data_IF_213284813325
#
_entry.id   IF_213284813325
#
_cell.length_a   1.000
_cell.length_b   1.000
_cell.length_c   1.000
_cell.angle_alpha   90.00
_cell.angle_beta   90.00
_cell.angle_gamma   90.00
#
_symmetry.space_group_name_H-M   'P 1'
#
loop_
_entity.id
_entity.type
_entity.pdbx_description
1 polymer ?
#
# COMPACT_ATOMS: atom_id res chain seq x y z
N UNK A 1 7.20 6.22 21.09
CA UNK A 1 6.73 4.77 20.63
C UNK A 1 5.36 4.70 21.41
N UNK A 2 4.58 3.81 20.83
CA UNK A 2 3.68 3.55 21.35
C UNK A 2 3.26 1.89 22.38
N UNK A 3 4.25 1.66 23.66
CA UNK A 3 4.03 0.47 24.39
C UNK A 3 2.95 -0.17 24.62
N UNK A 4 2.42 -1.54 23.86
CA UNK A 4 1.12 -1.98 24.31
C UNK A 4 1.99 -3.09 24.87
N UNK A 5 0.88 -3.76 25.84
CA UNK A 5 1.57 -4.46 26.73
C UNK A 5 0.83 -6.01 26.15
N UNK A 6 2.02 -6.45 26.38
CA UNK A 6 1.84 -8.00 25.26
C UNK A 6 2.60 -7.77 23.80
N UNK A 7 2.38 -7.05 23.23
CA UNK A 7 3.60 -6.91 22.09
C UNK A 7 5.09 -6.45 22.08
N UNK A 8 5.87 -7.31 21.65
CA UNK A 8 7.43 -7.33 21.27
C UNK A 8 7.68 -5.86 20.66
N UNK A 9 8.31 -5.24 21.59
CA UNK A 9 9.32 -3.86 20.88
C UNK A 9 9.60 -3.98 19.54
N UNK A 10 9.72 -5.12 19.20
CA UNK A 10 10.41 -5.93 17.44
C UNK A 10 9.46 -6.52 16.89
N UNK A 11 8.05 -6.14 17.80
CA UNK A 11 7.12 -7.04 16.90
C UNK A 11 6.57 -6.68 15.49
N UNK A 12 6.38 -7.07 14.06
CA UNK A 12 6.19 -6.84 13.11
C UNK A 12 4.45 -6.84 13.18
N UNK A 13 3.43 -6.40 11.71
CA UNK A 13 2.43 -6.81 11.80
C UNK A 13 2.08 -8.16 11.73
N UNK A 14 2.48 -9.16 11.32
CA UNK A 14 2.21 -10.31 11.53
C UNK A 14 2.47 -10.89 12.73
N UNK A 15 3.57 -11.01 13.50
CA UNK A 15 3.54 -10.83 15.03
C UNK A 15 2.52 -10.66 15.74
N UNK A 16 1.88 -9.25 15.43
CA UNK A 16 0.53 -8.83 15.64
C UNK A 16 -0.82 -9.92 15.56
N UNK A 17 -0.88 -10.27 14.06
CA UNK A 17 -2.12 -10.61 13.71
C UNK A 17 -2.31 -12.33 14.58
N UNK A 18 -0.88 -12.80 14.42
CA UNK A 18 -1.10 -14.18 15.03
C UNK A 18 -1.32 -14.00 16.58
N UNK A 19 -1.25 -13.12 17.13
CA UNK A 19 -2.00 -13.34 18.59
C UNK A 19 -3.81 -12.85 18.55
N UNK A 20 -4.01 -12.20 17.56
CA UNK A 20 -5.31 -11.98 16.99
C UNK A 20 -5.88 -12.62 15.42
N UNK A 21 -5.61 -13.85 15.48
CA UNK A 21 -5.90 -14.76 14.25
C UNK A 21 -6.87 -14.86 13.57
N UNK A 22 -8.41 -14.36 14.17
CA UNK A 22 -9.53 -13.91 13.51
C UNK A 22 -9.79 -13.07 12.40
N UNK A 23 -8.64 -12.16 13.03
CA UNK A 23 -9.12 -10.53 11.93
C UNK A 23 -7.89 -11.19 10.35
N UNK A 24 -6.34 -12.22 10.58
CA UNK A 24 -5.62 -12.05 9.57
C UNK A 24 -6.42 -12.73 8.49
N UNK A 25 -7.25 -13.45 8.30
CA UNK A 25 -7.77 -14.31 7.15
C UNK A 25 -8.70 -12.87 6.71
N UNK A 26 -9.64 -12.61 7.24
CA UNK A 26 -10.54 -11.51 6.04
C UNK A 26 -9.56 -10.36 5.80
N UNK A 27 -8.65 -10.05 6.50
CA UNK A 27 -7.95 -9.26 6.11
C UNK A 27 -7.16 -9.12 4.70
N UNK A 28 -6.27 -10.23 4.67
CA UNK A 28 -5.35 -10.46 4.15
C UNK A 28 -5.95 -11.41 2.44
N UNK A 29 -7.35 -11.47 2.61
CA UNK A 29 -8.31 -11.77 1.47
C UNK A 29 -8.66 -10.15 0.78
N UNK A 30 -8.62 -9.18 1.79
CA UNK A 30 -9.12 -7.90 1.35
C UNK A 30 -8.00 -7.44 0.55
N UNK A 31 -6.74 -7.93 1.28
CA UNK A 31 -5.66 -7.55 0.58
C UNK A 31 -5.16 -7.72 -1.04
N UNK A 32 -5.52 -9.14 -0.89
CA UNK A 32 -5.44 -10.20 -2.31
C UNK A 32 -6.16 -9.81 -3.19
N UNK A 33 -7.31 -9.24 -3.27
CA UNK A 33 -8.38 -8.57 -4.13
C UNK A 33 -8.52 -7.18 -4.39
N UNK A 34 -7.61 -6.73 -3.79
CA UNK A 34 -7.14 -5.21 -4.36
C UNK A 34 -5.77 -5.07 -4.67
N UNK A 35 -4.99 -5.83 -4.16
CA UNK A 35 -3.91 -5.67 -4.60
C UNK A 35 -2.98 -5.88 -5.74
N UNK A 36 -3.88 -7.46 -5.69
CA UNK A 36 -3.54 -8.47 -6.92
C UNK A 36 -4.96 -8.77 -8.46
N UNK A 37 -5.27 -7.59 -7.94
CA UNK A 37 -6.44 -7.41 -8.96
C UNK A 37 -6.23 -7.62 -10.39
N UNK A 38 -6.13 -8.80 -10.55
CA UNK A 38 -6.33 -9.13 -12.72
C UNK A 38 -7.23 -8.50 -13.25
N UNK A 39 -8.18 -8.38 -12.98
CA UNK A 39 -9.12 -7.31 -13.43
C UNK A 39 -9.01 -5.59 -13.66
N UNK A 40 -7.91 -5.21 -13.17
CA UNK A 40 -7.60 -3.64 -13.21
C UNK A 40 -6.62 -3.82 -14.10
N UNK A 41 -6.99 -2.23 -14.71
CA UNK A 41 -6.32 -1.80 -16.26
C UNK A 41 -4.71 -1.43 -15.50
N UNK A 42 -4.62 -1.14 -14.23
CA UNK A 42 -3.35 -1.70 -13.50
C UNK A 42 -2.64 -2.70 -13.27
N UNK A 43 -1.45 -2.60 -13.37
CA UNK A 43 -0.74 -4.12 -12.67
C UNK A 43 -0.36 -4.21 -11.84
N UNK A 44 -0.26 -5.27 -10.79
CA UNK A 44 0.59 -5.40 -9.91
C UNK A 44 1.31 -4.11 -9.23
N UNK A 45 2.48 -3.79 -9.48
CA UNK A 45 3.78 -2.89 -9.63
C UNK A 45 3.04 -1.72 -9.71
N UNK A 46 2.26 -1.59 -9.86
CA UNK A 46 1.45 0.09 -10.28
C UNK A 46 0.67 0.38 -8.81
N UNK A 47 -0.51 -1.04 -8.01
CA UNK A 47 -0.91 -0.91 -7.34
C UNK A 47 -0.57 -0.85 -5.60
N UNK A 48 0.75 -1.94 -5.76
CA UNK A 48 1.85 -1.59 -4.94
C UNK A 48 2.79 -0.46 -4.82
N UNK A 49 2.88 0.52 -5.82
CA UNK A 49 3.55 1.46 -5.76
C UNK A 49 2.87 2.47 -5.43
N UNK A 50 1.24 2.85 -5.35
CA UNK A 50 -0.12 3.79 -4.93
C UNK A 50 0.05 3.42 -3.07
N UNK A 51 0.08 1.99 -3.12
CA UNK A 51 0.43 1.76 -1.87
C UNK A 51 1.79 2.17 -0.99
N UNK A 52 2.68 2.02 -1.79
CA UNK A 52 3.94 2.88 -0.71
C UNK A 52 4.35 3.87 -0.85
N UNK A 53 3.26 5.06 -2.09
CA UNK A 53 3.11 6.17 -2.09
C UNK A 53 2.19 6.83 -1.37
N UNK A 54 1.12 5.92 -1.04
CA UNK A 54 0.18 6.49 0.21
C UNK A 54 0.51 6.42 1.67
N UNK A 55 1.29 5.20 1.86
CA UNK A 55 2.38 5.18 3.38
C UNK A 55 2.89 6.58 2.84
N UNK A 56 3.83 6.96 2.35
CA UNK A 56 5.17 7.50 2.29
C UNK A 56 4.39 8.73 2.51
N UNK A 57 3.42 9.20 2.05
CA UNK A 57 2.64 10.70 2.60
C UNK A 57 2.07 10.82 4.01
N UNK A 58 1.79 9.49 4.30
CA UNK A 58 1.51 8.81 6.02
C UNK A 58 2.44 8.94 6.87
N UNK A 59 4.04 8.95 6.44
CA UNK A 59 5.06 9.01 6.61
C UNK A 59 5.28 7.41 7.84
N UNK A 60 4.35 6.15 7.18
CA UNK A 60 4.47 5.17 7.30
C UNK A 60 5.18 4.40 6.87
N UNK A 61 6.82 4.17 7.51
CA UNK A 61 7.85 4.21 7.17
C UNK A 61 8.08 2.17 6.69
N UNK A 62 7.36 1.77 7.78
CA UNK A 62 7.29 0.51 7.69
C UNK A 62 6.20 -0.37 6.75
N UNK A 63 5.05 0.04 6.16
CA UNK A 63 4.40 0.04 5.10
C UNK A 63 4.91 0.35 3.92
N UNK A 64 5.79 1.26 3.92
CA UNK A 64 6.27 1.91 2.92
C UNK A 64 7.24 0.80 2.02
N UNK A 65 8.20 0.88 3.17
CA UNK A 65 9.27 -0.40 2.61
C UNK A 65 9.16 -0.84 2.31
N UNK A 66 8.00 -1.92 2.93
CA UNK A 66 7.43 -3.27 2.40
C UNK A 66 6.67 -3.11 0.98
N UNK A 67 5.64 -2.03 0.71
CA UNK A 67 5.11 -2.06 -0.59
C UNK A 67 6.30 -1.62 -1.91
N UNK A 68 7.44 -0.91 -1.31
CA UNK A 68 8.29 -0.67 -2.43
C UNK A 68 8.77 -2.39 -3.28
N UNK A 69 9.15 -2.85 -1.90
CA UNK A 69 10.07 -4.24 -1.50
C UNK A 69 8.96 -5.00 -2.92
N UNK A 70 7.80 -5.34 -2.64
CA UNK A 70 7.05 -5.98 -3.41
C UNK A 70 7.09 -5.15 -4.73
N UNK A 71 6.66 -3.99 -4.58
CA UNK A 71 6.31 -3.01 -6.13
C UNK A 71 8.19 -3.94 -7.16
N UNK A 72 9.05 -3.84 -6.71
CA UNK A 72 9.99 -3.77 -7.30
C UNK A 72 9.97 -5.28 -7.52
N UNK A 73 9.33 -6.63 -6.82
CA UNK A 73 9.35 -7.87 -7.38
C UNK A 73 8.62 -7.85 -8.64
N UNK A 74 7.58 -6.74 -8.93
CA UNK A 74 6.90 -6.63 -9.95
C UNK A 74 7.57 -5.24 -11.43
N UNK A 75 8.79 -5.10 -10.82
CA UNK A 75 9.70 -4.16 -11.93
C UNK A 75 9.72 -3.02 -11.67
N UNK A 76 9.17 -2.09 -10.79
CA UNK A 76 9.01 -1.05 -10.37
C UNK A 76 10.38 -0.64 -9.21
N UNK A 77 11.35 0.37 -10.21
CA UNK A 77 12.25 0.73 -9.50
C UNK A 77 12.13 1.23 -7.86
N UNK A 78 13.04 0.79 -6.99
CA UNK A 78 13.15 1.32 -5.69
C UNK A 78 13.04 2.53 -5.35
N UNK A 79 13.79 3.38 -5.94
CA UNK A 79 13.46 4.97 -6.45
C UNK A 79 12.59 5.55 -6.60
N UNK A 80 11.37 5.16 -7.59
CA UNK A 80 10.11 5.98 -7.75
C UNK A 80 9.24 6.49 -6.96
N UNK A 81 8.81 6.03 -5.73
CA UNK A 81 8.27 6.36 -4.71
C UNK A 81 8.97 7.81 -3.72
N UNK A 82 9.85 7.31 -4.07
CA UNK A 82 11.04 8.50 -3.37
C UNK A 82 10.18 10.04 -4.37
N UNK A 83 10.85 9.77 -5.81
CA UNK A 83 10.87 10.88 -7.07
C UNK A 83 9.08 11.00 -6.67
N UNK A 84 8.32 10.34 -6.77
CA UNK A 84 7.19 10.68 -6.29
C UNK A 84 6.59 11.59 -5.16
N UNK A 85 7.07 11.15 -4.33
CA UNK A 85 6.99 12.69 -2.90
C UNK A 85 7.52 14.04 -2.99
N UNK A 86 8.44 13.59 -3.62
CA UNK A 86 9.61 14.70 -3.37
C UNK A 86 8.75 15.40 -5.00
N UNK A 87 8.50 15.35 -5.91
CA UNK A 87 7.69 15.99 -7.23
C UNK A 87 7.42 14.89 -8.30
N UNK A 88 5.70 15.14 -8.11
CA UNK A 88 5.13 14.18 -9.04
C UNK A 88 5.09 14.47 -10.07
N UNK A 89 5.21 16.08 -10.51
CA UNK A 89 5.70 16.42 -12.12
C UNK A 89 7.02 15.72 -12.80
N UNK A 90 8.19 15.79 -11.76
CA UNK A 90 8.84 15.33 -12.74
C UNK A 90 9.60 14.04 -12.15
N UNK A 91 8.75 13.31 -11.56
CA UNK A 91 8.48 11.83 -10.92
C UNK A 91 8.92 10.76 -12.52
N UNK A 92 9.66 9.75 -12.47
CA UNK A 92 10.02 8.87 -13.65
C UNK A 92 8.64 7.77 -13.81
N UNK A 93 7.66 8.32 -14.04
CA UNK A 93 6.33 7.63 -14.34
C UNK A 93 5.82 8.17 -15.63
N UNK A 94 5.25 7.22 -16.19
CA UNK A 94 3.76 7.75 -17.59
C UNK A 94 3.39 9.17 -17.07
N UNK A 95 2.93 10.34 -17.65
CA UNK A 95 1.92 10.81 -17.58
C UNK A 95 0.66 10.99 -17.45
N UNK A 96 0.26 9.85 -18.42
CA UNK A 96 -1.32 9.36 -17.70
C UNK A 96 -1.44 8.60 -16.31
N UNK A 97 -0.37 8.53 -15.33
CA UNK A 97 -0.28 7.81 -14.51
C UNK A 97 -0.54 9.34 -13.83
N UNK A 98 0.46 10.18 -13.48
CA UNK A 98 0.26 11.71 -12.67
C UNK A 98 -1.27 11.68 -12.16
N UNK A 99 -2.08 11.57 -12.62
CA UNK A 99 -3.78 12.30 -11.87
C UNK A 99 -4.46 11.13 -10.95
N UNK A 100 -3.62 9.86 -11.33
CA UNK A 100 -3.92 9.01 -10.14
C UNK A 100 -3.32 9.14 -9.10
N UNK A 101 -2.10 9.93 -9.07
CA UNK A 101 -1.26 9.68 -7.79
C UNK A 101 -1.56 10.88 -7.11
N UNK A 102 -2.17 12.20 -7.75
CA UNK A 102 -2.73 13.33 -7.70
C UNK A 102 -3.88 13.06 -6.82
N UNK A 103 -4.61 12.55 -7.40
CA UNK A 103 -6.17 11.78 -6.72
C UNK A 103 -5.37 11.45 -5.00
N UNK A 104 -4.74 10.53 -5.00
CA UNK A 104 -4.29 9.49 -4.13
C UNK A 104 -3.77 10.51 -2.69
N UNK A 105 -2.92 11.56 -3.84
CA UNK A 105 -2.68 12.55 -2.73
C UNK A 105 -3.40 13.47 -1.56
N UNK A 106 -4.22 13.87 -2.48
CA UNK A 106 -5.61 14.84 -2.22
C UNK A 106 -6.31 14.11 -1.80
N UNK A 107 -6.65 12.86 -1.35
CA UNK A 107 -7.68 11.82 -1.03
C UNK A 107 -7.03 10.96 0.31
N UNK A 108 -5.52 11.56 0.28
CA UNK A 108 -5.08 11.02 1.49
C UNK A 108 -4.97 12.11 2.63
N UNK A 109 -5.07 13.42 1.91
CA UNK A 109 -4.82 14.19 3.25
C UNK A 109 -5.63 15.93 3.87
N UNK A 110 -6.82 15.39 2.36
CA UNK A 110 -8.06 16.31 2.46
C UNK A 110 -9.19 15.36 2.09
N UNK A 111 -9.67 14.16 2.21
CA UNK A 111 -10.53 14.06 0.92
C UNK A 111 -11.97 14.51 0.96
N UNK A 112 -11.98 15.45 1.74
CA UNK A 112 -13.50 16.15 2.06
C UNK A 112 -13.04 17.47 0.49
N UNK A 113 -12.18 17.36 0.17
CA UNK A 113 -11.67 18.40 -1.05
C UNK A 113 -12.03 18.00 -2.20
N UNK A 114 -12.01 16.72 -2.25
CA UNK A 114 -12.33 15.71 -3.93
C UNK A 114 -13.41 16.08 -4.57
N UNK A 115 -12.96 16.76 -5.91
CA UNK A 115 -14.12 17.42 -6.84
C UNK A 115 -14.38 16.64 -8.57
N UNK A 116 -15.36 16.96 -9.00
CA UNK A 116 -15.04 16.36 -10.22
C UNK A 116 -13.70 16.73 -11.11
N UNK A 117 -13.45 17.81 -11.15
CA UNK A 117 -12.42 18.22 -11.77
C UNK A 117 -11.25 16.76 -11.72
N UNK A 118 -11.33 16.46 -10.53
CA UNK A 118 -10.26 15.31 -9.56
C UNK A 118 -10.35 14.07 -10.88
N UNK A 119 -11.53 13.48 -10.90
CA UNK A 119 -12.34 12.53 -11.63
C UNK A 119 -12.04 12.89 -13.22
N UNK A 120 -11.81 13.87 -13.53
CA UNK A 120 -12.01 14.21 -14.87
C UNK A 120 -10.75 14.41 -15.60
N UNK A 121 -9.85 14.66 -14.70
CA UNK A 121 -8.34 14.42 -14.62
C UNK A 121 -8.06 13.28 -15.35
N UNK A 122 -8.61 11.81 -14.42
CA UNK A 122 -8.31 10.60 -14.68
C UNK A 122 -8.96 10.42 -15.93
N UNK A 123 -10.14 10.61 -16.34
CA UNK A 123 -10.89 10.00 -17.64
C UNK A 123 -10.08 10.55 -18.68
N UNK A 124 -9.31 11.82 -18.81
CA UNK A 124 -8.66 12.31 -19.47
C UNK A 124 -7.30 12.16 -20.05
N UNK A 125 -7.15 11.11 -19.02
CA UNK A 125 -5.48 10.51 -19.08
C UNK A 125 -5.91 9.20 -19.89
N UNK A 126 -7.41 8.68 -19.86
CA UNK A 126 -7.81 7.67 -20.56
C UNK A 126 -7.75 6.02 -19.79
N UNK A 127 -8.27 6.43 -18.14
CA UNK A 127 -8.84 5.48 -17.29
C UNK A 127 -10.05 5.33 -17.04
N UNK A 128 -10.83 4.68 -16.84
CA UNK A 128 -11.98 4.51 -16.83
C UNK A 128 -12.51 4.86 -14.88
N UNK A 129 -13.83 4.95 -15.11
CA UNK A 129 -14.76 4.75 -13.75
C UNK A 129 -13.89 3.27 -12.45
N UNK A 130 -13.60 1.93 -13.37
CA UNK A 130 -13.27 1.15 -12.20
C UNK A 130 -11.97 1.66 -11.93
N UNK A 131 -10.95 1.98 -12.25
CA UNK A 131 -9.52 2.54 -12.39
C UNK A 131 -10.17 3.57 -11.12
N UNK A 132 -10.58 3.81 -11.07
CA UNK A 132 -10.90 5.07 -9.65
C UNK A 132 -11.46 4.24 -8.87
N UNK A 133 -12.19 3.52 -8.66
CA UNK A 133 -12.38 2.63 -7.75
C UNK A 133 -11.35 1.50 -6.99
N UNK A 134 -10.06 1.32 -8.25
CA UNK A 134 -9.34 0.48 -7.71
C UNK A 134 -8.43 1.75 -7.21
N UNK A 135 -8.21 2.16 -7.47
CA UNK A 135 -6.97 3.55 -6.49
C UNK A 135 -7.56 3.98 -5.68
N UNK A 136 -8.67 4.05 -5.09
CA UNK A 136 -9.88 4.55 -3.65
C UNK A 136 -9.67 3.54 -2.96
N UNK A 137 -9.73 2.22 -3.51
CA UNK A 137 -9.91 1.16 -2.01
C UNK A 137 -8.19 0.96 -1.88
N UNK A 138 -7.07 0.50 -3.04
CA UNK A 138 -5.72 1.17 -2.28
C UNK A 138 -5.43 1.92 -1.09
N UNK A 139 -5.92 3.33 -1.55
CA UNK A 139 -5.75 4.69 -0.74
C UNK A 139 -6.38 4.38 0.51
N UNK A 140 -7.83 3.51 0.62
CA UNK A 140 -8.51 3.46 1.92
C UNK A 140 -7.81 1.99 2.39
N UNK A 141 -7.43 0.91 1.65
CA UNK A 141 -6.81 0.36 2.68
C UNK A 141 -5.12 0.46 3.02
N UNK A 142 -4.60 1.17 2.39
CA UNK A 142 -3.39 2.05 2.74
C UNK A 142 -3.24 2.58 4.18
N UNK A 143 -4.29 3.54 3.76
CA UNK A 143 -4.94 3.78 5.23
C UNK A 143 -5.36 3.58 6.12
N UNK A 144 -5.77 2.76 6.08
CA UNK A 144 -6.54 1.50 7.39
C UNK A 144 -5.55 1.17 8.05
N UNK A 145 -4.06 0.52 7.03
CA UNK A 145 -3.13 -0.32 7.54
C UNK A 145 -2.16 0.76 7.95
N UNK A 146 -1.56 2.00 7.60
CA UNK A 146 -0.68 2.96 8.21
C UNK A 146 -1.19 3.36 9.46
N UNK A 147 -2.75 3.32 9.85
CA UNK A 147 -3.07 3.79 11.17
C UNK A 147 -2.86 2.60 12.04
N UNK A 148 -3.53 1.40 11.60
CA UNK A 148 -2.78 0.20 12.45
C UNK A 148 -1.45 -0.06 12.78
N UNK A 149 -0.64 0.00 12.15
CA UNK A 149 1.01 -0.16 12.02
C UNK A 149 1.19 1.16 12.85
N UNK A 150 1.34 2.04 12.76
CA UNK A 150 1.24 3.35 13.73
C UNK A 150 0.80 3.30 15.11
N UNK A 151 -0.76 2.70 14.68
CA UNK A 151 -1.30 2.76 16.18
C UNK A 151 -0.85 1.84 17.23
N UNK A 152 -0.39 0.20 16.71
CA UNK A 152 0.23 -0.76 17.39
C UNK A 152 1.49 -0.60 17.58
N UNK A 153 2.37 0.73 17.69
CA UNK A 153 3.50 0.79 17.88
C UNK A 153 4.83 0.27 16.70
N UNK A 154 4.37 -0.55 15.48
CA UNK A 154 5.17 -1.26 14.60
C UNK A 154 6.00 -0.20 13.95
N UNK A 155 7.28 -0.69 14.91
CA UNK A 155 8.45 0.05 13.63
C UNK A 155 8.99 -0.34 12.86
N UNK A 156 10.21 0.01 11.72
CA UNK A 156 10.83 -0.64 11.13
C UNK A 156 12.06 -1.28 11.65
N UNK A 157 11.49 -2.17 11.91
CA UNK A 157 13.19 -3.13 12.40
C UNK A 157 13.78 -3.49 11.33
N UNK A 158 15.37 -2.79 11.22
CA UNK A 158 16.33 -3.38 9.97
C UNK A 158 16.45 -4.75 9.52
N UNK A 159 16.11 -5.25 8.78
CA UNK A 159 16.65 -6.68 8.29
C UNK A 159 15.54 -7.50 8.98
N UNK A 160 13.96 -7.12 9.46
CA UNK A 160 13.15 -8.03 9.63
C UNK A 160 12.09 -8.07 8.64
N UNK A 161 11.93 -6.67 8.18
CA UNK A 161 10.98 -6.19 7.22
C UNK A 161 11.33 -6.94 5.42
N UNK A 162 12.37 -7.40 5.75
CA UNK A 162 13.33 -8.29 4.32
C UNK A 162 12.83 -10.04 4.60
N UNK A 163 12.12 -10.34 5.64
CA UNK A 163 11.86 -11.85 5.87
C UNK A 163 10.51 -12.54 5.78
N UNK A 164 9.73 -11.38 5.22
CA UNK A 164 8.81 -11.61 4.13
C UNK A 164 8.81 -11.92 2.69
N UNK A 165 8.72 -13.12 2.34
CA UNK A 165 9.31 -13.30 1.29
C UNK A 165 8.63 -12.83 -0.37
N UNK A 166 9.39 -11.81 -0.43
CA UNK A 166 8.32 -10.99 -1.76
C UNK A 166 7.66 -11.83 -2.68
N UNK A 167 8.06 -12.98 -3.06
CA UNK A 167 7.85 -14.15 -4.02
C UNK A 167 6.74 -14.57 -3.70
N UNK A 168 6.17 -14.56 -2.77
CA UNK A 168 5.08 -15.41 -1.60
C UNK A 168 3.85 -14.14 -2.22
N UNK A 169 4.19 -12.83 -1.35
CA UNK A 169 3.30 -11.57 -1.78
C UNK A 169 3.07 -11.44 -2.65
N UNK A 170 3.89 -11.29 -3.57
CA UNK A 170 3.71 -11.19 -5.48
C UNK A 170 2.87 -11.86 -5.57
N UNK A 171 2.77 -13.63 -5.40
CA UNK A 171 1.47 -14.42 -6.16
C UNK A 171 -0.05 -14.25 -5.55
N UNK A 172 0.32 -14.44 -4.16
CA UNK A 172 -0.84 -14.21 -3.35
C UNK A 172 -0.75 -13.80 -1.68
N UNK A 173 -1.49 -13.09 -1.29
CA UNK A 173 -1.55 -12.76 -0.11
C UNK A 173 -1.54 -13.57 0.60
N UNK A 174 -3.03 -14.17 0.44
CA UNK A 174 -3.85 -14.85 1.80
C UNK A 174 -2.56 -16.55 1.68
N UNK A 175 -1.54 -16.41 1.19
CA UNK A 175 -0.32 -17.49 1.84
C UNK A 175 -0.53 -16.96 2.86
N UNK A 176 0.28 -15.45 3.29
CA UNK A 176 0.16 -14.95 4.89
C UNK A 176 -0.52 -15.59 5.75
N UNK A 177 -1.37 -16.21 5.35
CA UNK A 177 -2.64 -17.07 6.32
C UNK A 177 -1.88 -18.31 6.82
N UNK A 178 -1.60 -18.79 6.49
CA UNK A 178 -1.17 -20.42 6.29
C UNK A 178 0.66 -20.04 7.43
N UNK A 179 1.05 -19.21 6.76
CA UNK A 179 2.71 -18.96 7.50
C UNK A 179 2.61 -18.52 8.35
N UNK A 180 1.40 -18.04 8.85
CA UNK A 180 1.42 -16.60 10.35
C UNK A 180 0.48 -17.68 11.72
N UNK A 181 -0.66 -18.79 10.54
CA UNK A 181 -1.49 -19.74 11.83
C UNK A 181 -0.98 -21.02 11.95
N UNK A 182 -0.07 -21.64 10.90
CA UNK A 182 0.25 -22.99 11.33
C UNK A 182 1.52 -23.17 12.96
#
# INVERSE_FOLDING_TARGET
MVDIPGIADDADMMDVFAQYPAYLPPLMQVFDHILRNKKSQLSSGQLELMAAYVSGLNNCLYCQEIHNYVANAFGVDLGVTQALLDDLDTAPISANLKPLFAYLRKLTHDPSSLEQGDVDSILQAGWDDKTIFDIVSVCALSNFINRFVEGMGITRTPGRTTLLPKEIMREDYTTLIDLVLD
#
